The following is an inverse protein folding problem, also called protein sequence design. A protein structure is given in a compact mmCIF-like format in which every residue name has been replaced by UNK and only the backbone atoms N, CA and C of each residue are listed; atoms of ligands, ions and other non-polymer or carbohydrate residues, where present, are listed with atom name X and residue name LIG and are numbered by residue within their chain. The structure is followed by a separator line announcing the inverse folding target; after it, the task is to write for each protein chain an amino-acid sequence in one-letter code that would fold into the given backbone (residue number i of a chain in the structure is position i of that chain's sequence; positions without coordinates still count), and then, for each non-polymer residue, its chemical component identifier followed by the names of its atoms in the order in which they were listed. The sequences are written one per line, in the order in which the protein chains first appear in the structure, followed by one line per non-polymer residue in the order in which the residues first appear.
data_IF_058805098465
#
_entry.id   IF_058805098465
#
_cell.length_a   1.000
_cell.length_b   1.000
_cell.length_c   1.000
_cell.angle_alpha   90.00
_cell.angle_beta   90.00
_cell.angle_gamma   90.00
#
_symmetry.space_group_name_H-M   'P 1'
#
loop_
_entity.id
_entity.type
_entity.pdbx_description
1 polymer ?
#
# COMPACT_ATOMS: atom_id res chain seq x y z
N UNK A 1 10.96 -15.41 -11.57
CA UNK A 1 12.33 -14.37 -10.76
C UNK A 1 11.00 -13.58 -9.63
N UNK A 2 9.87 -13.63 -9.66
CA UNK A 2 8.87 -13.20 -8.31
C UNK A 2 8.63 -14.29 -7.57
N UNK A 3 9.07 -15.42 -7.65
CA UNK A 3 8.59 -16.39 -6.82
C UNK A 3 9.53 -16.78 -5.43
N UNK A 4 10.77 -16.27 -6.05
CA UNK A 4 11.96 -15.76 -4.53
C UNK A 4 11.67 -14.09 -3.90
N UNK A 5 10.70 -13.83 -4.06
CA UNK A 5 10.17 -12.76 -3.48
C UNK A 5 9.30 -12.97 -2.52
N UNK A 6 7.98 -14.02 -2.34
CA UNK A 6 7.07 -14.65 -1.82
C UNK A 6 7.33 -15.64 -0.47
N UNK A 7 8.39 -16.45 -0.99
CA UNK A 7 8.51 -17.53 -0.07
C UNK A 7 9.44 -17.05 1.37
N UNK A 8 10.51 -16.01 0.32
CA UNK A 8 11.33 -15.04 1.12
C UNK A 8 10.97 -14.14 1.94
N UNK A 9 9.44 -13.68 1.52
CA UNK A 9 8.81 -13.05 2.37
C UNK A 9 8.71 -13.42 3.92
N UNK A 10 8.05 -14.40 3.81
CA UNK A 10 7.78 -15.33 4.86
C UNK A 10 8.52 -16.26 6.00
N UNK A 11 9.80 -16.63 5.37
CA UNK A 11 11.54 -17.25 5.71
C UNK A 11 12.32 -15.62 6.27
N UNK A 12 11.99 -14.62 5.67
CA UNK A 12 12.69 -13.52 6.26
C UNK A 12 12.21 -12.69 7.50
N UNK A 13 10.69 -12.99 7.90
CA UNK A 13 10.29 -12.26 8.73
C UNK A 13 10.77 -13.04 10.37
N UNK A 14 11.14 -13.88 10.17
CA UNK A 14 11.99 -15.29 10.73
C UNK A 14 13.22 -14.22 11.22
N UNK A 15 13.63 -13.57 10.47
CA UNK A 15 15.38 -13.33 10.83
C UNK A 15 15.86 -12.16 10.43
N UNK A 16 15.13 -11.62 9.74
CA UNK A 16 15.61 -9.39 9.44
C UNK A 16 14.55 -8.72 9.66
N UNK A 17 14.35 -7.75 10.74
CA UNK A 17 13.89 -6.56 10.82
C UNK A 17 12.05 -6.37 10.94
N UNK A 18 11.97 -5.55 11.62
CA UNK A 18 10.76 -5.68 11.54
C UNK A 18 9.84 -4.97 10.06
N UNK A 19 8.67 -5.20 9.76
CA UNK A 19 8.30 -4.89 7.95
C UNK A 19 8.66 -3.10 7.45
N UNK A 20 9.09 -2.22 8.41
CA UNK A 20 9.67 -1.45 7.79
C UNK A 20 11.34 -1.16 7.36
N UNK A 21 11.77 -1.98 7.85
CA UNK A 21 13.36 -1.95 7.83
C UNK A 21 13.52 -2.82 6.43
N UNK A 22 12.69 -3.92 5.93
CA UNK A 22 12.69 -4.77 4.86
C UNK A 22 12.65 -3.67 3.86
N UNK A 23 11.34 -2.72 3.69
CA UNK A 23 11.15 -1.88 2.54
C UNK A 23 11.83 -0.97 2.20
N UNK A 24 12.59 -0.41 3.52
CA UNK A 24 13.44 0.79 3.39
C UNK A 24 14.61 0.15 3.00
N UNK A 25 15.29 -1.27 2.82
CA UNK A 25 16.18 -1.58 2.53
C UNK A 25 15.72 -2.24 1.09
N UNK A 26 14.91 -2.24 0.29
CA UNK A 26 14.44 -2.77 -0.85
C UNK A 26 14.57 -1.72 -1.30
N UNK A 27 13.88 -0.21 -0.74
CA UNK A 27 14.03 0.60 -1.66
C UNK A 27 15.64 1.37 -1.88
N UNK A 28 16.48 1.34 -0.84
CA UNK A 28 18.01 1.14 -1.40
C UNK A 28 18.42 0.48 -2.27
N UNK A 29 18.13 -0.36 -2.49
CA UNK A 29 18.84 -1.65 -3.04
C UNK A 29 18.28 -1.22 -4.67
N UNK A 30 17.05 -0.79 -4.81
CA UNK A 30 16.51 -0.18 -6.12
C UNK A 30 16.59 0.82 -6.73
N UNK A 31 18.02 1.97 -6.07
CA UNK A 31 18.43 3.29 -6.50
C UNK A 31 19.05 2.73 -7.61
N UNK A 32 19.78 1.51 -7.65
CA UNK A 32 20.12 1.02 -9.19
C UNK A 32 19.56 0.82 -10.70
N UNK A 33 18.15 0.96 -10.16
CA UNK A 33 17.05 0.44 -11.38
C UNK A 33 16.25 2.37 -11.62
N UNK A 34 16.67 3.02 -10.84
CA UNK A 34 15.63 4.26 -10.61
C UNK A 34 17.31 5.63 -11.22
N UNK A 35 16.54 7.16 -11.53
CA UNK A 35 16.99 7.95 -11.75
C UNK A 35 17.29 8.14 -10.56
N UNK A 36 18.77 8.70 -10.63
CA UNK A 36 19.28 9.73 -9.12
C UNK A 36 18.59 10.70 -8.50
N UNK A 37 17.87 11.43 -9.38
CA UNK A 37 16.88 12.13 -8.88
C UNK A 37 15.79 12.00 -8.48
N UNK A 38 14.84 10.92 -9.16
CA UNK A 38 13.92 10.20 -8.37
C UNK A 38 14.31 9.59 -7.43
N UNK A 39 15.19 8.81 -7.25
CA UNK A 39 15.56 8.38 -5.81
C UNK A 39 15.71 9.60 -4.39
N UNK A 40 16.37 10.41 -5.35
CA UNK A 40 17.09 11.30 -4.02
C UNK A 40 15.56 12.33 -3.57
N UNK A 41 14.59 12.54 -4.33
CA UNK A 41 13.05 12.89 -3.71
C UNK A 41 12.50 11.93 -3.31
N UNK A 42 12.22 10.46 -3.43
CA UNK A 42 11.41 9.87 -2.73
C UNK A 42 12.34 9.69 -1.52
N UNK A 43 13.26 9.57 -1.36
CA UNK A 43 14.44 9.66 -0.39
C UNK A 43 14.01 10.52 0.84
N UNK A 44 14.04 12.33 -0.01
CA UNK A 44 13.63 13.12 0.65
C UNK A 44 12.62 13.32 1.42
N UNK A 45 11.17 12.52 0.53
CA UNK A 45 9.81 12.81 1.10
C UNK A 45 9.56 11.62 2.34
N UNK A 46 10.20 10.64 2.21
CA UNK A 46 9.88 9.58 3.29
C UNK A 46 10.89 10.09 4.53
N UNK A 47 11.62 10.85 4.24
CA UNK A 47 12.51 11.49 5.23
C UNK A 47 11.89 12.19 6.46
N UNK A 48 11.07 13.32 5.52
CA UNK A 48 10.07 14.49 5.64
C UNK A 48 8.67 13.70 6.32
N UNK A 49 8.24 12.52 6.10
CA UNK A 49 7.25 12.02 6.38
C UNK A 49 7.62 11.27 8.39
N UNK A 50 8.77 10.56 8.02
CA UNK A 50 9.50 10.22 9.35
C UNK A 50 9.88 11.31 10.41
N UNK A 51 9.98 12.81 10.16
CA UNK A 51 10.27 13.72 11.10
C UNK A 51 9.00 14.25 11.25
N UNK A 52 8.08 14.05 10.49
CA UNK A 52 6.61 14.67 11.15
C UNK A 52 5.89 13.15 11.83
N UNK A 53 6.22 12.08 12.14
CA UNK A 53 5.87 11.56 13.16
C UNK A 53 5.06 10.82 12.58
N UNK A 54 4.81 10.03 11.26
CA UNK A 54 3.83 9.32 10.72
C UNK A 54 4.17 7.82 10.98
N UNK A 55 2.95 7.08 11.18
CA UNK A 55 3.02 6.00 11.37
C UNK A 55 3.89 4.99 10.73
N UNK A 56 4.30 4.01 10.84
CA UNK A 56 5.33 2.68 10.35
C UNK A 56 4.42 2.25 9.02
N UNK A 57 3.39 2.17 9.17
CA UNK A 57 2.82 1.32 8.66
C UNK A 57 2.37 2.64 6.89
N UNK A 58 2.15 3.66 7.81
CA UNK A 58 2.26 5.13 6.41
C UNK A 58 4.05 5.02 5.80
N UNK A 59 4.46 4.84 6.49
CA UNK A 59 5.93 4.81 6.02
C UNK A 59 6.44 3.65 5.45
N UNK A 60 5.96 2.40 5.05
CA UNK A 60 6.10 1.46 4.45
C UNK A 60 5.15 1.27 3.16
N UNK A 61 4.07 2.04 3.38
CA UNK A 61 3.29 2.28 2.11
C UNK A 61 3.69 2.99 1.02
N UNK A 62 4.61 4.09 1.92
CA UNK A 62 5.15 5.15 0.94
C UNK A 62 6.68 4.17 0.18
N UNK A 63 7.58 3.45 1.11
CA UNK A 63 8.48 2.98 0.60
C UNK A 63 8.08 1.89 -0.46
N UNK A 64 7.09 1.04 -0.09
CA UNK A 64 6.65 0.25 -1.23
C UNK A 64 6.32 0.86 -2.83
N UNK A 65 5.37 1.34 -2.83
CA UNK A 65 4.26 2.18 -3.62
C UNK A 65 5.40 3.54 -4.33
N UNK A 66 5.82 4.09 -3.32
CA UNK A 66 6.71 5.12 -4.70
C UNK A 66 8.12 4.25 -4.90
N UNK A 67 8.65 3.28 -4.46
CA UNK A 67 9.64 2.14 -5.18
C UNK A 67 9.00 2.08 -6.69
N UNK A 68 7.72 1.32 -6.65
CA UNK A 68 7.08 0.71 -7.77
C UNK A 68 7.40 2.00 -8.93
N UNK A 69 7.05 2.99 -8.63
CA UNK A 69 6.84 4.32 -9.40
C UNK A 69 8.07 4.92 -9.91
N UNK A 70 9.22 5.28 -9.01
CA UNK A 70 10.61 5.42 -9.42
C UNK A 70 10.97 4.33 -10.56
N UNK A 71 11.03 3.17 -9.62
CA UNK A 71 11.53 2.15 -10.64
C UNK A 71 10.74 2.01 -12.35
N UNK A 72 9.55 2.50 -12.38
CA UNK A 72 9.07 2.46 -13.64
C UNK A 72 9.45 3.94 -14.57
N UNK A 73 9.25 5.05 -13.87
CA UNK A 73 9.45 6.22 -14.16
C UNK A 73 11.01 6.36 -14.56
N UNK A 74 11.07 6.31 -16.14
CA UNK A 74 12.43 6.74 -16.65
C UNK A 74 12.81 8.22 -16.64
N UNK A 75 12.31 9.07 -16.29
CA UNK A 75 12.22 10.80 -16.52
C UNK A 75 12.25 10.71 -14.86
N UNK A 76 12.99 12.41 -15.10
CA UNK A 76 12.66 12.94 -13.74
C UNK A 76 11.37 13.50 -13.35
N UNK A 77 10.75 13.56 -12.32
CA UNK A 77 9.26 13.58 -11.84
C UNK A 77 8.96 15.00 -12.15
N UNK A 78 9.97 16.20 -12.10
CA UNK A 78 9.70 17.24 -12.64
C UNK A 78 9.20 17.31 -13.75
N UNK A 79 9.32 16.78 -14.54
CA UNK A 79 9.30 16.96 -16.05
C UNK A 79 8.35 15.54 -16.57
N UNK A 80 7.75 15.01 -15.52
CA UNK A 80 6.09 14.20 -15.74
C UNK A 80 5.02 15.13 -16.73
N UNK A 81 5.00 14.44 -17.21
CA UNK A 81 3.60 15.14 -18.31
C UNK A 81 2.36 14.09 -17.95
N UNK A 82 1.15 14.62 -18.37
CA UNK A 82 -0.21 14.22 -17.99
C UNK A 82 0.01 12.83 -19.04
N UNK A 83 0.50 13.03 -20.25
CA UNK A 83 0.14 11.12 -20.54
C UNK A 83 1.70 10.36 -20.02
N UNK A 84 2.41 10.98 -19.62
CA UNK A 84 3.04 9.70 -18.18
C UNK A 84 2.47 9.21 -17.31
N UNK A 85 1.52 10.18 -16.70
CA UNK A 85 0.67 9.87 -15.46
C UNK A 85 -0.37 8.67 -16.01
N UNK A 86 -0.75 8.84 -17.52
CA UNK A 86 -2.03 8.57 -17.61
C UNK A 86 -1.32 6.56 -18.13
N UNK A 87 -0.05 6.26 -19.00
CA UNK A 87 0.47 5.23 -19.05
C UNK A 87 1.11 5.25 -17.58
N UNK A 88 1.10 5.68 -16.35
CA UNK A 88 1.59 4.65 -15.24
C UNK A 88 0.22 4.26 -14.90
N UNK A 89 -0.54 5.00 -14.85
CA UNK A 89 -2.10 4.54 -14.56
C UNK A 89 -2.59 2.81 -15.27
N UNK A 90 -2.93 3.00 -17.02
CA UNK A 90 -2.28 1.94 -17.44
C UNK A 90 -1.63 0.58 -16.73
N UNK A 91 -0.14 0.83 -16.93
CA UNK A 91 0.38 -0.15 -15.96
C UNK A 91 0.19 -0.49 -15.08
N UNK A 92 -0.62 0.42 -14.21
CA UNK A 92 -1.41 -0.37 -13.02
C UNK A 92 -1.74 -1.70 -12.93
N UNK A 93 -3.14 -0.97 -13.91
CA UNK A 93 -4.31 -2.18 -14.45
C UNK A 93 -3.59 -3.16 -15.02
N UNK A 94 -2.45 -3.09 -15.96
CA UNK A 94 -1.61 -4.14 -16.49
C UNK A 94 -1.01 -5.15 -15.50
N UNK A 95 -0.53 -4.63 -14.44
CA UNK A 95 -0.02 -5.41 -13.35
C UNK A 95 -0.60 -6.67 -12.76
N UNK A 96 0.24 -7.78 -13.06
CA UNK A 96 -0.51 -9.00 -12.61
C UNK A 96 0.56 -9.41 -11.25
N UNK A 97 0.30 -9.63 -10.30
CA UNK A 97 1.14 -10.51 -9.38
C UNK A 97 0.61 -11.86 -9.27
N UNK A 98 1.11 -12.82 -9.03
CA UNK A 98 1.38 -14.27 -9.08
C UNK A 98 0.60 -14.27 -7.37
N UNK A 99 -0.61 -14.58 -7.37
CA UNK A 99 -1.03 -15.12 -6.15
C UNK A 99 -1.15 -16.80 -6.32
N UNK A 100 -1.98 -17.04 -4.59
CA UNK A 100 -1.93 -18.48 -4.42
C UNK A 100 -2.00 -19.69 -5.50
N UNK A 101 -2.79 -19.09 -6.24
CA UNK A 101 -3.56 -20.19 -7.02
C UNK A 101 -3.44 -19.95 -8.87
N UNK A 102 -3.65 -18.49 -8.94
CA UNK A 102 -3.06 -17.77 -10.29
C UNK A 102 -3.22 -16.18 -10.19
N UNK A 103 -2.29 -15.84 -11.40
CA UNK A 103 -2.34 -14.38 -11.82
C UNK A 103 -3.11 -13.93 -11.75
N UNK A 104 -3.03 -12.65 -10.30
CA UNK A 104 -3.93 -11.92 -10.35
C UNK A 104 -3.58 -10.37 -10.15
N UNK A 105 -4.83 -9.74 -11.00
CA UNK A 105 -4.76 -8.28 -11.13
C UNK A 105 -4.71 -7.80 -9.91
N UNK A 106 -4.35 -6.43 -9.77
CA UNK A 106 -4.85 -5.74 -8.35
C UNK A 106 -6.40 -5.22 -8.47
N UNK A 107 -6.72 -5.17 -7.19
CA UNK A 107 -7.99 -4.66 -6.60
C UNK A 107 -8.27 -2.64 -6.81
N UNK A 108 -9.29 -2.54 -6.97
CA UNK A 108 -9.36 -1.02 -7.04
C UNK A 108 -9.11 -0.41 -5.72
N UNK A 109 -8.84 -1.03 -4.76
CA UNK A 109 -8.49 -0.49 -3.20
C UNK A 109 -7.02 -0.32 -3.36
N UNK A 110 -6.50 -1.35 -3.98
CA UNK A 110 -5.03 -1.53 -4.04
C UNK A 110 -4.58 -0.41 -5.23
N UNK A 111 -5.24 -0.01 -6.17
CA UNK A 111 -4.76 0.63 -6.70
C UNK A 111 -5.06 1.76 -6.53
N UNK A 112 -6.33 2.46 -5.78
CA UNK A 112 -6.66 3.38 -5.54
C UNK A 112 -5.22 3.95 -4.17
N UNK A 113 -4.77 2.80 -3.85
CA UNK A 113 -3.86 3.62 -2.18
C UNK A 113 -2.49 3.58 -3.01
N UNK A 114 -2.31 2.76 -4.02
CA UNK A 114 -1.11 3.49 -4.69
C UNK A 114 -0.97 4.83 -5.40
N UNK A 115 -2.06 5.00 -6.11
CA UNK A 115 -2.26 6.57 -6.69
C UNK A 115 -2.47 7.60 -5.75
N UNK A 116 -2.84 7.52 -4.66
CA UNK A 116 -3.05 8.18 -3.78
C UNK A 116 -1.92 8.90 -3.10
N UNK A 117 -0.64 7.70 -2.52
CA UNK A 117 0.53 7.67 -2.17
C UNK A 117 1.33 8.87 -3.38
N UNK A 118 0.97 8.16 -4.53
CA UNK A 118 1.70 9.14 -5.66
C UNK A 118 0.91 10.74 -6.16
N UNK A 119 0.21 10.83 -5.66
CA UNK A 119 -0.52 11.73 -5.89
C UNK A 119 -0.25 12.73 -4.60
N UNK A 120 -0.10 12.21 -3.84
CA UNK A 120 0.27 12.88 -2.44
C UNK A 120 1.58 13.61 -2.61
N UNK A 121 2.60 12.52 -2.98
CA UNK A 121 4.07 12.93 -3.35
C UNK A 121 4.45 13.83 -4.37
N UNK A 122 3.97 13.88 -5.49
CA UNK A 122 3.53 14.47 -6.83
C UNK A 122 3.41 15.63 -6.11
N UNK A 123 2.00 16.01 -5.39
CA UNK A 123 2.15 17.50 -5.27
C UNK A 123 3.20 18.49 -4.75
N UNK A 124 4.23 17.99 -3.90
CA UNK A 124 5.20 18.58 -3.74
C UNK A 124 6.17 18.66 -4.15
N UNK A 125 6.18 18.25 -6.00
CA UNK A 125 7.30 18.23 -6.60
C UNK A 125 6.49 18.85 -8.27
N UNK A 126 5.76 18.30 -8.83
CA UNK A 126 5.10 18.60 -9.95
C UNK A 126 3.65 18.30 -9.78
N UNK A 127 2.59 19.18 -9.51
CA UNK A 127 1.56 19.83 -9.17
C UNK A 127 0.86 19.37 -10.48
N UNK A 128 1.09 19.29 -11.17
CA UNK A 128 0.47 19.46 -12.76
C UNK A 128 0.16 17.54 -12.84
N UNK A 129 1.34 17.29 -12.79
CA UNK A 129 1.32 15.72 -13.32
C UNK A 129 -0.27 14.84 -11.84
N UNK A 130 0.76 16.09 -11.30
CA UNK A 130 -0.44 15.34 -9.83
C UNK A 130 -1.82 15.53 -9.83
N UNK A 131 -2.01 16.47 -10.67
CA UNK A 131 -3.91 16.57 -11.16
C UNK A 131 -4.52 15.52 -11.87
N UNK A 132 -3.52 15.30 -13.11
CA UNK A 132 -4.21 14.31 -14.02
C UNK A 132 -4.25 12.86 -12.95
N UNK A 133 -3.68 12.49 -12.16
CA UNK A 133 -4.17 11.19 -11.40
C UNK A 133 -5.87 11.52 -10.97
N UNK A 134 -6.21 11.27 -11.67
CA UNK A 134 -7.91 11.03 -11.28
C UNK A 134 -8.62 9.64 -10.05
N UNK A 135 -8.78 10.06 -9.33
CA UNK A 135 -8.64 9.16 -7.80
C UNK A 135 -10.59 8.89 -7.86
N UNK A 136 -11.19 8.07 -7.75
CA UNK A 136 -12.66 7.90 -7.57
C UNK A 136 -12.47 7.55 -6.08
N UNK A 137 -13.27 7.79 -5.89
CA UNK A 137 -13.74 8.04 -4.31
C UNK A 137 -14.32 6.15 -4.07
N UNK A 138 -13.48 5.78 -3.08
CA UNK A 138 -13.79 4.07 -2.79
C UNK A 138 -15.30 4.26 -1.99
N UNK A 139 -16.51 4.31 -2.68
CA UNK A 139 -17.48 3.87 -2.19
C UNK A 139 -17.07 2.58 -0.72
N UNK A 140 -17.37 3.51 0.43
CA UNK A 140 -17.46 2.56 1.50
C UNK A 140 -18.58 1.97 2.06
N UNK A 141 -18.57 0.37 1.84
CA UNK A 141 -19.65 0.13 2.44
C UNK A 141 -19.79 0.19 3.68
N UNK A 142 -20.69 1.28 3.90
CA UNK A 142 -21.15 1.55 5.37
C UNK A 142 -21.51 -0.14 5.95
N UNK A 143 -20.69 -0.83 6.82
CA UNK A 143 -21.30 -2.31 7.75
C UNK A 143 -22.77 -1.35 7.93
N UNK A 144 -23.48 -2.68 8.09
CA UNK A 144 -24.79 -2.85 8.41
C UNK A 144 -24.83 -1.89 10.02
N UNK A 145 -25.56 -1.38 10.05
CA UNK A 145 -26.22 -0.92 11.84
C UNK A 145 -26.51 -2.21 12.64
N UNK A 146 -26.97 -2.93 12.03
CA UNK A 146 -27.47 -4.52 13.03
C UNK A 146 -26.46 -5.45 12.39
N UNK A 147 -25.13 -5.29 13.25
CA UNK A 147 -24.64 -6.24 13.08
C UNK A 147 -24.77 -7.66 13.57
N UNK A 148 -25.71 -7.65 14.80
CA UNK A 148 -26.54 -8.83 15.49
C UNK A 148 -27.46 -7.85 16.12
N UNK A 149 -28.44 -8.91 16.14
CA UNK A 149 -30.27 -8.23 16.43
C UNK A 149 -30.14 -8.89 17.76
N UNK A 150 -30.51 -8.29 19.10
CA UNK A 150 -30.62 -8.48 20.75
C UNK A 150 -30.96 -10.07 20.67
N UNK A 151 -32.32 -10.95 20.12
CA UNK A 151 -31.90 -12.44 19.68
C UNK A 151 -30.83 -13.01 19.43
N UNK A 152 -29.70 -12.70 18.29
CA UNK A 152 -28.35 -12.78 17.69
C UNK A 152 -27.48 -12.88 19.54
N UNK A 153 -28.12 -12.28 19.72
CA UNK A 153 -26.48 -11.95 21.34
C UNK A 153 -26.80 -12.99 21.80
N UNK A 154 -28.36 -13.25 22.57
CA UNK A 154 -29.04 -14.31 23.05
C UNK A 154 -29.08 -16.18 22.88
N UNK A 155 -28.70 -15.85 21.54
CA UNK A 155 -28.74 -17.17 20.97
C UNK A 155 -26.84 -17.03 21.01
N UNK A 156 -25.90 -15.92 20.52
CA UNK A 156 -24.48 -16.60 21.30
C UNK A 156 -24.22 -17.39 22.64
N UNK A 157 -24.39 -16.37 23.24
CA UNK A 157 -24.46 -16.29 24.70
C UNK A 157 -25.19 -17.97 25.41
N UNK A 158 -26.17 -18.33 24.83
CA UNK A 158 -26.78 -20.00 25.14
C UNK A 158 -26.29 -20.98 24.70
N UNK A 159 -25.89 -20.67 23.48
CA UNK A 159 -24.60 -21.53 22.61
C UNK A 159 -23.16 -21.55 22.97
N UNK A 160 -22.99 -20.76 23.83
CA UNK A 160 -21.37 -20.80 25.10
C UNK A 160 -21.18 -21.93 25.51
N UNK A 161 -20.35 -23.14 25.15
CA UNK A 161 -19.70 -24.12 25.91
C UNK A 161 -19.04 -23.88 27.56
N UNK A 162 -18.97 -22.74 28.01
CA UNK A 162 -17.88 -22.37 29.17
C UNK A 162 -17.96 -20.95 29.48
N UNK A 163 -17.77 -20.54 30.67
CA UNK A 163 -18.45 -19.27 31.41
C UNK A 163 -17.05 -18.13 31.03
N UNK A 164 -16.05 -18.88 30.59
CA UNK A 164 -14.98 -18.04 29.61
C UNK A 164 -15.48 -17.44 28.45
N UNK A 165 -16.01 -18.11 27.35
CA UNK A 165 -16.71 -17.21 26.13
C UNK A 165 -17.55 -16.68 26.16
N UNK A 166 -18.41 -16.65 27.67
CA UNK A 166 -19.75 -16.07 28.25
C UNK A 166 -19.53 -15.08 28.47
N UNK A 167 -18.24 -14.71 29.06
CA UNK A 167 -17.32 -13.08 29.71
C UNK A 167 -17.01 -12.37 28.76
N UNK A 168 -16.46 -13.29 27.36
CA UNK A 168 -16.01 -12.25 26.24
C UNK A 168 -17.51 -11.55 25.57
N UNK A 169 -18.61 -12.13 25.43
CA UNK A 169 -19.56 -11.41 25.03
C UNK A 169 -20.07 -10.18 25.40
N UNK A 170 -20.33 -10.36 27.05
CA UNK A 170 -21.32 -9.68 27.82
C UNK A 170 -20.29 -8.25 28.24
N UNK A 171 -19.24 -8.11 27.52
CA UNK A 171 -18.43 -7.30 28.08
C UNK A 171 -18.27 -6.22 26.99
#
# INVERSE_FOLDING_TARGET
MERQAFLTFYFFFLFMGNELEYWQNYFDSAQVKMLGENYAAIRKHVRQLKAAGMRERTLVNHYQFLTQFGVWCKVPFERLTEDDILDFCEYLDKQVYKGKNNPQKYKEGTKYVKLATVKAFLKGINNEAAKAIAIKPQQSRKLPEDLLTQPDIEALLNNCGNNRDRALIEK
#
